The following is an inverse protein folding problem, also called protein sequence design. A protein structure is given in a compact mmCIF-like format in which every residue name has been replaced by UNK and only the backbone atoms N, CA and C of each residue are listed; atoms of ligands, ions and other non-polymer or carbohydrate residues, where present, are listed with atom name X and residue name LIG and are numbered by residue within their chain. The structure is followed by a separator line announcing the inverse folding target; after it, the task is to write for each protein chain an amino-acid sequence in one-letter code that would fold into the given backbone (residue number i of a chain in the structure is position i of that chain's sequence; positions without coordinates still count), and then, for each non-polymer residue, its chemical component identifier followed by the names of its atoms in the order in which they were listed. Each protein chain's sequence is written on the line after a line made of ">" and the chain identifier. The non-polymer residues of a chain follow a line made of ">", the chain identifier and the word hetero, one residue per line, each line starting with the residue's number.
data_IF_119868547268
#
_entry.id   IF_119868547268
#
_cell.length_a   1.000
_cell.length_b   1.000
_cell.length_c   1.000
_cell.angle_alpha   90.00
_cell.angle_beta   90.00
_cell.angle_gamma   90.00
#
_symmetry.space_group_name_H-M   'P 1'
#
loop_
_entity.id
_entity.type
_entity.pdbx_description
1 polymer ?
#
# COMPACT_ATOMS: atom_id res chain seq x y z
N UNK A 1 -3.20 1.51 29.56
CA UNK A 1 -2.85 1.71 28.20
C UNK A 1 -3.94 0.43 27.39
N UNK A 2 -4.03 0.73 26.02
CA UNK A 2 -4.60 0.38 24.88
C UNK A 2 -3.66 -0.71 23.57
N UNK A 3 -4.42 -1.92 23.58
CA UNK A 3 -3.96 -2.31 22.25
C UNK A 3 -4.95 -2.63 21.23
N UNK A 4 -5.01 -1.89 20.30
CA UNK A 4 -5.84 -2.07 19.19
C UNK A 4 -5.15 -3.12 17.75
N UNK A 5 -6.50 -3.93 17.51
CA UNK A 5 -6.05 -4.40 16.33
C UNK A 5 -7.17 -4.73 15.22
N UNK A 6 -7.40 -5.68 14.29
CA UNK A 6 -8.28 -5.71 13.65
C UNK A 6 -7.93 -7.38 13.03
N UNK A 7 -9.08 -7.89 13.51
CA UNK A 7 -9.09 -9.14 13.26
C UNK A 7 -9.10 -10.07 12.05
N UNK A 8 -8.40 -9.65 11.21
CA UNK A 8 -8.20 -10.29 10.09
C UNK A 8 -6.64 -10.89 9.99
N UNK A 9 -6.48 -11.79 9.23
CA UNK A 9 -5.28 -13.03 8.62
C UNK A 9 -4.65 -11.88 7.94
N UNK A 10 -3.52 -11.69 7.87
CA UNK A 10 -2.39 -11.26 7.50
C UNK A 10 -1.08 -11.82 7.37
N UNK A 11 -0.37 -11.59 5.61
CA UNK A 11 0.53 -12.14 5.64
C UNK A 11 2.11 -11.85 6.89
N UNK A 12 1.77 -10.21 7.27
CA UNK A 12 2.73 -9.77 8.58
C UNK A 12 2.01 -10.39 10.10
N UNK A 13 0.96 -10.26 9.91
CA UNK A 13 0.27 -10.66 11.35
C UNK A 13 -0.73 -12.11 11.06
N UNK A 14 -0.70 -12.84 11.12
CA UNK A 14 -1.60 -14.10 10.77
C UNK A 14 -2.62 -14.01 12.11
N UNK A 15 -2.37 -14.01 13.49
CA UNK A 15 -3.23 -14.31 14.42
C UNK A 15 -2.78 -12.87 15.39
N UNK A 16 -3.22 -11.99 15.08
CA UNK A 16 -3.54 -10.55 15.61
C UNK A 16 -4.09 -10.76 16.94
N UNK A 17 -4.99 -11.43 17.46
CA UNK A 17 -5.47 -11.03 18.46
C UNK A 17 -4.34 -12.10 19.57
N UNK A 18 -4.29 -13.39 19.35
CA UNK A 18 -3.54 -13.97 20.40
C UNK A 18 -2.22 -13.13 20.59
N UNK A 19 -1.30 -12.32 19.21
CA UNK A 19 -0.22 -11.48 19.55
C UNK A 19 -0.37 -10.41 20.90
N UNK A 20 -2.02 -10.10 20.52
CA UNK A 20 -2.40 -8.75 21.07
C UNK A 20 -2.43 -9.22 22.72
N UNK A 21 -3.06 -10.49 23.16
CA UNK A 21 -2.95 -11.18 24.23
C UNK A 21 -1.66 -11.77 24.54
N UNK A 22 -0.75 -11.84 24.39
CA UNK A 22 0.35 -12.31 24.61
C UNK A 22 1.36 -11.12 25.06
N UNK A 23 1.27 -9.81 24.53
CA UNK A 23 1.98 -8.33 24.20
C UNK A 23 0.94 -7.78 25.98
N UNK A 24 -0.51 -7.93 25.99
CA UNK A 24 -1.53 -7.83 27.36
C UNK A 24 -0.23 -8.80 28.37
N UNK A 25 -0.07 -10.22 28.40
CA UNK A 25 0.44 -10.46 29.63
C UNK A 25 1.99 -10.37 29.60
N UNK A 26 2.59 -9.78 28.99
CA UNK A 26 3.68 -9.22 29.33
C UNK A 26 3.79 -7.73 29.73
N UNK A 27 3.15 -7.28 29.01
CA UNK A 27 3.12 -5.98 30.23
C UNK A 27 3.19 -5.84 31.16
N UNK A 28 2.15 -6.60 31.28
CA UNK A 28 1.43 -6.97 33.12
C UNK A 28 2.78 -7.62 33.75
N UNK A 29 3.13 -8.44 33.38
CA UNK A 29 4.08 -9.40 34.10
C UNK A 29 5.43 -8.10 34.22
N UNK A 30 5.82 -8.08 33.13
CA UNK A 30 7.41 -7.48 33.06
C UNK A 30 7.24 -6.26 33.40
N UNK A 31 5.97 -5.36 33.03
CA UNK A 31 6.26 -3.69 33.80
C UNK A 31 4.99 -3.40 34.51
N UNK A 32 4.39 -4.34 35.14
CA UNK A 32 2.99 -3.82 35.99
C UNK A 32 1.73 -3.47 34.85
N UNK A 33 2.14 -3.17 33.44
CA UNK A 33 0.99 -2.02 33.27
C UNK A 33 -0.31 -2.98 32.08
N UNK A 34 -1.35 -2.46 33.27
CA UNK A 34 -2.35 -2.79 32.73
C UNK A 34 -3.02 -2.00 31.01
N UNK A 35 -3.20 -3.29 30.03
CA UNK A 35 -3.47 -3.09 28.94
C UNK A 35 -4.89 -3.28 29.05
N UNK A 36 -5.96 -3.05 27.86
CA UNK A 36 -7.27 -3.45 27.35
C UNK A 36 -6.69 -3.36 25.91
N UNK A 37 -6.95 -4.80 25.42
CA UNK A 37 -7.04 -5.55 24.37
C UNK A 37 -8.34 -4.81 23.36
N UNK A 38 -8.00 -4.11 22.58
CA UNK A 38 -9.17 -3.44 21.87
C UNK A 38 -9.65 -4.13 20.06
N UNK A 39 -10.68 -4.55 20.10
CA UNK A 39 -10.74 -5.42 18.64
C UNK A 39 -11.78 -4.14 17.97
N UNK A 40 -11.05 -3.51 16.68
CA UNK A 40 -11.85 -2.46 15.74
C UNK A 40 -12.04 -3.33 14.41
N UNK A 41 -13.45 -2.95 13.79
CA UNK A 41 -13.61 -3.95 12.51
C UNK A 41 -12.51 -2.73 11.70
N UNK A 42 -12.04 -3.98 10.51
CA UNK A 42 -10.99 -3.20 9.57
C UNK A 42 -10.71 -1.86 9.05
N UNK A 43 -11.56 -1.29 8.34
CA UNK A 43 -11.74 -0.03 7.92
C UNK A 43 -12.04 0.71 9.09
N UNK A 44 -12.67 0.88 9.85
CA UNK A 44 -12.50 1.83 10.87
C UNK A 44 -11.29 1.74 11.69
N UNK A 45 -10.56 0.43 11.99
CA UNK A 45 -9.28 0.82 12.47
C UNK A 45 -8.33 1.35 11.04
N UNK A 46 -8.17 1.10 9.95
CA UNK A 46 -7.09 1.52 9.04
C UNK A 46 -7.56 3.21 8.87
N UNK A 47 -8.70 3.90 8.78
CA UNK A 47 -8.87 4.87 9.29
C UNK A 47 -8.61 5.84 10.34
N UNK A 48 -8.71 5.10 11.87
CA UNK A 48 -8.46 5.23 12.72
C UNK A 48 -6.73 5.78 12.96
N UNK A 49 -6.22 4.55 12.45
CA UNK A 49 -4.66 4.61 12.72
C UNK A 49 -3.73 5.33 11.85
N UNK A 50 -4.48 5.74 10.07
CA UNK A 50 -3.64 6.53 9.65
C UNK A 50 -4.42 8.05 9.97
N UNK A 51 -5.47 8.30 10.32
CA UNK A 51 -5.77 9.96 11.30
C UNK A 51 -4.90 9.90 12.69
N UNK A 52 -3.60 9.52 13.06
CA UNK A 52 -3.25 9.36 14.20
C UNK A 52 -4.40 8.96 15.68
N UNK A 53 -5.06 8.86 15.39
CA UNK A 53 -6.44 8.68 16.37
C UNK A 53 -6.35 7.86 17.68
N UNK A 54 -5.78 6.76 17.14
CA UNK A 54 -5.84 5.75 18.34
C UNK A 54 -4.69 5.71 19.56
N UNK A 55 -5.24 6.25 20.73
CA UNK A 55 -4.49 6.13 22.02
C UNK A 55 -4.00 5.33 22.53
N UNK A 56 -2.73 4.60 22.11
CA UNK A 56 -2.43 3.70 22.58
C UNK A 56 -1.68 2.58 21.66
N UNK A 57 -1.18 1.27 21.69
CA UNK A 57 -0.74 0.38 20.92
C UNK A 57 -1.43 0.30 20.21
N UNK A 58 -1.46 -0.62 18.46
CA UNK A 58 -1.97 -0.67 17.54
C UNK A 58 -1.22 -1.80 16.77
N UNK A 59 -1.91 -2.93 16.78
CA UNK A 59 -1.37 -3.77 16.01
C UNK A 59 -1.20 -4.04 14.49
N UNK A 60 -0.37 -3.00 13.48
CA UNK A 60 -0.53 -2.95 12.20
C UNK A 60 1.10 -3.86 11.36
N UNK A 61 1.02 -3.74 10.38
CA UNK A 61 2.04 -4.18 9.17
C UNK A 61 1.36 -3.89 8.01
N UNK A 62 2.86 -4.19 7.03
CA UNK A 62 2.87 -3.63 5.36
C UNK A 62 3.13 -5.47 4.68
N UNK A 63 2.51 -5.23 3.55
CA UNK A 63 3.21 -5.80 2.54
C UNK A 63 3.77 -5.13 1.30
N UNK A 64 4.58 -5.10 0.92
CA UNK A 64 4.93 -3.76 -0.14
C UNK A 64 4.11 -4.01 -0.99
N UNK A 65 3.60 -2.81 -2.00
CA UNK A 65 3.05 -2.87 -3.27
C UNK A 65 3.97 -3.07 -4.33
N UNK A 66 4.86 -2.40 -4.32
CA UNK A 66 5.95 -2.59 -5.22
C UNK A 66 7.45 -2.43 -4.47
N UNK A 67 8.43 -3.25 -5.01
CA UNK A 67 9.84 -3.65 -4.59
C UNK A 67 10.47 -2.21 -4.52
N UNK A 68 9.98 -1.49 -3.60
CA UNK A 68 11.21 -0.21 -3.65
C UNK A 68 10.70 0.40 -2.03
N UNK A 69 12.05 1.06 -1.46
CA UNK A 69 12.25 1.38 -0.16
C UNK A 69 11.27 2.22 0.51
N UNK A 70 11.01 2.99 -0.51
CA UNK A 70 9.51 4.05 -0.45
C UNK A 70 8.71 3.90 0.20
N UNK A 71 7.95 2.66 -0.81
CA UNK A 71 7.30 1.77 -0.13
C UNK A 71 7.01 1.34 1.33
N UNK A 72 7.58 1.74 1.78
CA UNK A 72 7.64 0.86 3.20
C UNK A 72 8.30 2.05 4.23
N UNK A 73 9.44 2.72 4.36
CA UNK A 73 9.80 4.11 5.01
C UNK A 73 9.40 5.16 5.03
N UNK A 74 8.66 5.62 3.86
CA UNK A 74 8.47 7.18 3.21
C UNK A 74 6.67 6.84 3.51
N UNK A 75 6.30 5.65 2.89
CA UNK A 75 4.75 5.90 3.54
C UNK A 75 4.36 6.02 5.18
N UNK A 76 5.08 5.22 5.83
CA UNK A 76 4.81 5.13 7.50
C UNK A 76 5.51 5.99 7.68
N UNK A 77 6.72 7.10 7.46
CA UNK A 77 6.91 7.87 8.49
C UNK A 77 7.44 9.35 7.57
N UNK A 78 6.70 9.61 6.42
CA UNK A 78 6.67 10.97 6.06
C UNK A 78 6.02 12.17 6.86
N UNK A 79 6.55 13.20 7.00
CA UNK A 79 6.05 14.81 7.39
C UNK A 79 5.09 14.74 7.60
N UNK A 80 3.66 14.15 7.32
CA UNK A 80 2.56 14.20 7.08
C UNK A 80 1.70 12.98 7.28
N UNK A 81 2.54 12.07 7.53
CA UNK A 81 1.84 11.00 8.39
C UNK A 81 1.91 10.46 9.98
N UNK A 82 0.72 10.99 9.88
CA UNK A 82 0.32 10.59 11.85
C UNK A 82 0.36 9.44 12.69
N UNK A 83 0.28 8.40 11.78
CA UNK A 83 0.35 6.52 11.88
C UNK A 83 0.55 6.69 13.73
N UNK A 84 2.22 7.78 13.88
CA UNK A 84 2.80 7.04 15.05
C UNK A 84 2.97 8.60 16.17
N UNK A 85 1.91 9.58 15.68
CA UNK A 85 1.99 10.59 16.91
C UNK A 85 2.64 11.83 15.93
N UNK A 86 3.14 12.55 16.73
CA UNK A 86 4.27 13.49 15.68
C UNK A 86 5.34 13.26 15.15
N UNK A 87 5.29 13.34 14.35
CA UNK A 87 6.29 12.90 13.15
C UNK A 87 7.57 13.74 13.40
N UNK A 88 8.74 12.75 13.59
CA UNK A 88 10.00 13.36 13.37
C UNK A 88 11.04 13.41 12.62
N UNK A 89 11.67 14.75 12.87
CA UNK A 89 12.65 15.32 11.89
C UNK A 89 13.63 14.50 11.50
N UNK A 90 14.09 13.92 12.49
CA UNK A 90 15.58 12.86 12.14
C UNK A 90 14.73 11.91 11.33
N UNK A 91 13.74 11.64 11.08
CA UNK A 91 13.01 10.48 10.18
C UNK A 91 12.53 10.97 9.01
N UNK A 92 12.21 11.85 8.82
CA UNK A 92 11.20 12.36 7.47
C UNK A 92 12.09 13.06 6.60
N UNK A 93 12.93 13.96 6.97
CA UNK A 93 14.08 14.60 6.36
C UNK A 93 14.52 14.04 5.60
N UNK A 94 15.39 12.81 5.98
CA UNK A 94 16.53 12.41 5.17
C UNK A 94 15.53 11.45 4.25
N UNK A 95 14.29 10.80 4.68
CA UNK A 95 13.02 10.60 3.60
C UNK A 95 13.39 10.89 2.51
N UNK A 96 12.66 11.99 2.93
CA UNK A 96 12.58 13.56 2.31
C UNK A 96 13.25 13.76 0.63
N UNK A 97 14.68 14.06 1.11
CA UNK A 97 16.23 13.93 0.28
C UNK A 97 16.27 12.86 -0.55
N UNK A 98 15.93 11.51 0.09
CA UNK A 98 16.28 10.33 -0.60
C UNK A 98 15.49 10.34 -2.09
N UNK A 99 14.40 10.40 -1.40
CA UNK A 99 13.25 10.26 -2.52
C UNK A 99 13.37 11.39 -3.76
N UNK A 100 13.94 12.31 -3.51
CA UNK A 100 14.50 12.82 -4.90
C UNK A 100 15.71 12.74 -5.57
N UNK A 101 15.77 11.31 -5.22
CA UNK A 101 17.16 11.19 -5.34
C UNK A 101 17.11 9.95 -6.91
N UNK A 102 17.57 10.30 -8.29
CA UNK A 102 17.69 9.56 -9.47
C UNK A 102 18.30 7.69 -8.86
N UNK A 103 19.01 8.22 -8.17
CA UNK A 103 19.96 6.85 -7.99
C UNK A 103 19.36 6.30 -6.38
N UNK A 104 19.45 5.15 -6.75
CA UNK A 104 19.19 4.02 -5.60
C UNK A 104 20.65 4.07 -4.49
N UNK A 105 21.27 4.00 -5.10
CA UNK A 105 22.98 4.26 -4.32
C UNK A 105 23.06 5.61 -3.61
N UNK A 106 22.99 6.26 -4.63
CA UNK A 106 23.11 7.66 -3.66
C UNK A 106 22.00 8.27 -2.64
N UNK A 107 20.95 7.57 -2.63
CA UNK A 107 19.57 7.63 -1.83
C UNK A 107 20.10 6.51 -0.64
N UNK A 108 20.55 5.39 -1.06
CA UNK A 108 20.67 4.56 0.17
C UNK A 108 21.57 5.15 1.58
N UNK A 109 22.43 5.95 1.80
CA UNK A 109 23.04 6.49 2.69
C UNK A 109 22.24 7.21 3.77
N UNK A 110 20.91 8.07 2.76
CA UNK A 110 19.92 8.49 3.58
C UNK A 110 18.83 7.63 4.18
N UNK A 111 18.64 6.98 3.21
CA UNK A 111 17.51 5.52 4.28
C UNK A 111 18.16 5.08 4.90
N UNK A 112 19.35 4.43 5.11
CA UNK A 112 20.15 4.04 6.46
C UNK A 112 19.96 5.10 7.38
N UNK A 113 20.31 6.42 7.20
CA UNK A 113 20.36 7.52 8.18
C UNK A 113 18.41 7.18 9.03
N UNK A 114 17.51 7.65 8.22
CA UNK A 114 15.97 7.42 8.76
C UNK A 114 15.91 6.14 9.43
N UNK A 115 16.56 4.65 8.73
CA UNK A 115 16.64 3.55 9.29
C UNK A 115 17.07 3.59 11.04
N UNK A 116 17.97 4.28 10.92
CA UNK A 116 18.99 4.76 12.29
C UNK A 116 17.86 5.31 13.41
N UNK A 117 17.73 6.03 12.74
CA UNK A 117 16.40 7.07 13.83
C UNK A 117 15.23 6.35 13.91
N UNK A 118 14.94 5.33 13.24
CA UNK A 118 13.65 4.53 13.93
C UNK A 118 13.89 3.92 14.92
N UNK A 119 15.23 3.10 14.99
CA UNK A 119 15.41 2.33 15.51
C UNK A 119 16.02 2.87 16.95
N UNK A 120 16.27 4.31 17.45
CA UNK A 120 16.53 5.39 17.88
C UNK A 120 15.62 5.46 18.93
N UNK A 121 14.50 6.43 17.93
CA UNK A 121 13.14 7.06 18.91
C UNK A 121 12.29 5.97 19.09
N UNK A 122 12.06 4.44 18.34
CA UNK A 122 11.23 3.83 18.23
C UNK A 122 9.29 4.05 18.31
N UNK A 123 9.50 4.48 17.18
CA UNK A 123 8.36 4.92 16.87
C UNK A 123 7.19 3.91 16.43
N UNK A 124 7.59 2.78 16.25
CA UNK A 124 6.84 1.73 16.30
C UNK A 124 8.12 0.32 16.54
N UNK A 125 7.46 -0.79 17.37
CA UNK A 125 8.29 -1.91 17.11
C UNK A 125 8.38 -3.07 16.00
N UNK A 126 9.47 -3.17 15.40
CA UNK A 126 9.23 -5.02 14.51
C UNK A 126 8.94 -5.63 15.04
N UNK A 127 8.12 -6.16 15.18
CA UNK A 127 7.56 -7.82 15.42
C UNK A 127 8.45 -9.06 14.76
N UNK A 128 8.01 -9.08 13.74
CA UNK A 128 8.17 -10.08 12.27
C UNK A 128 8.24 -10.02 10.98
N UNK A 129 9.13 -10.37 10.14
CA UNK A 129 8.94 -10.54 8.92
C UNK A 129 8.07 -11.76 8.44
N UNK A 130 7.27 -12.12 7.85
CA UNK A 130 6.47 -13.46 7.56
C UNK A 130 6.56 -13.35 6.42
N UNK A 131 6.71 -15.29 6.25
CA UNK A 131 6.77 -15.50 4.34
C UNK A 131 5.52 -15.68 3.72
N UNK A 132 4.92 -14.77 2.75
CA UNK A 132 3.39 -15.06 1.95
C UNK A 132 3.51 -16.29 1.49
N UNK A 133 2.38 -16.97 2.19
CA UNK A 133 1.71 -18.27 1.25
C UNK A 133 0.79 -18.20 1.15
N UNK A 134 0.66 -19.06 -0.66
CA UNK A 134 -0.28 -19.26 -1.06
C UNK A 134 -0.45 -20.71 -1.46
N UNK A 135 -1.72 -21.22 -1.01
CA UNK A 135 -2.09 -22.65 -1.01
C UNK A 135 -3.27 -22.65 -2.70
N UNK A 136 -2.94 -23.60 -3.81
CA UNK A 136 -3.48 -23.66 -5.08
C UNK A 136 -3.94 -25.60 -5.01
N UNK A 137 -4.76 -25.41 -5.82
CA UNK A 137 -5.51 -27.22 -6.07
C UNK A 137 -3.72 -27.27 -7.40
N UNK A 138 -3.88 -28.67 -7.18
CA UNK A 138 -2.67 -29.00 -8.32
C UNK A 138 -2.55 -29.03 -9.52
N UNK A 139 -3.81 -28.92 -10.03
CA UNK A 139 -4.47 -28.59 -11.70
C UNK A 139 -4.32 -27.07 -11.67
N UNK A 140 -3.95 -26.01 -10.89
CA UNK A 140 -3.57 -24.69 -10.76
C UNK A 140 -2.22 -24.64 -11.52
N UNK A 141 -1.85 -24.06 -12.79
CA UNK A 141 -0.62 -23.92 -13.62
C UNK A 141 -0.66 -22.20 -13.00
N UNK A 142 0.82 -21.97 -13.28
CA UNK A 142 1.90 -20.80 -12.96
C UNK A 142 1.25 -19.70 -11.79
N UNK A 143 0.36 -20.87 -11.05
CA UNK A 143 0.07 -20.53 -9.53
C UNK A 143 1.50 -19.64 -8.88
N UNK A 144 1.47 -18.21 -8.41
CA UNK A 144 2.61 -17.32 -8.48
C UNK A 144 2.18 -16.49 -7.16
N UNK A 145 2.99 -16.76 -5.89
CA UNK A 145 2.71 -16.00 -4.61
C UNK A 145 3.53 -14.67 -4.61
N UNK A 146 3.47 -13.71 -4.97
CA UNK A 146 4.19 -12.25 -5.27
C UNK A 146 4.77 -11.99 -3.85
N UNK A 147 6.45 -11.41 -3.81
CA UNK A 147 6.80 -11.30 -2.68
C UNK A 147 6.16 -9.59 -2.31
N UNK A 148 5.73 -9.07 -3.34
CA UNK A 148 4.88 -7.79 -2.72
C UNK A 148 3.89 -7.55 -3.44
N UNK A 149 3.10 -6.79 -3.79
CA UNK A 149 1.45 -6.05 -4.64
C UNK A 149 0.73 -7.48 -4.21
N UNK A 150 -0.57 -7.22 -5.47
CA UNK A 150 -1.37 -8.36 -5.52
C UNK A 150 -0.79 -9.53 -6.26
N UNK A 151 -1.53 -11.07 -6.08
CA UNK A 151 -1.14 -11.80 -7.07
C UNK A 151 -1.81 -11.54 -8.28
N UNK A 152 -1.90 -11.92 -9.42
CA UNK A 152 -2.16 -11.72 -10.76
C UNK A 152 -2.18 -13.24 -11.38
N UNK A 153 -3.75 -13.30 -11.46
CA UNK A 153 -4.67 -14.51 -11.68
C UNK A 153 -4.79 -14.34 -13.17
N UNK A 154 -4.26 -13.27 -14.04
CA UNK A 154 -4.32 -13.89 -15.66
C UNK A 154 -3.31 -15.10 -16.12
N UNK A 155 -2.05 -14.96 -15.08
CA UNK A 155 -0.64 -15.77 -15.62
C UNK A 155 -1.48 -17.50 -14.82
N UNK A 156 -2.62 -17.36 -14.57
CA UNK A 156 -3.02 -18.99 -13.25
C UNK A 156 -3.50 -19.76 -14.39
N UNK A 157 -3.82 -20.34 -15.09
CA UNK A 157 -4.21 -21.88 -15.59
C UNK A 157 -5.17 -22.84 -14.85
N UNK A 158 -5.75 -22.84 -14.71
CA UNK A 158 -6.62 -24.28 -14.21
C UNK A 158 -7.61 -24.62 -14.95
N UNK A 159 -7.75 -24.46 -16.20
CA UNK A 159 -8.46 -25.40 -17.55
C UNK A 159 -9.62 -24.74 -17.96
N UNK A 160 -10.51 -24.08 -17.26
CA UNK A 160 -11.48 -23.14 -17.15
C UNK A 160 -11.43 -21.44 -17.78
N UNK A 161 -12.50 -20.92 -17.36
CA UNK A 161 -12.95 -19.20 -17.58
C UNK A 161 -13.59 -18.65 -16.80
N UNK A 162 -13.17 -20.03 -15.32
CA UNK A 162 -13.37 -19.32 -14.15
C UNK A 162 -12.62 -19.89 -12.67
N UNK A 163 -11.74 -19.14 -12.13
CA UNK A 163 -10.98 -19.05 -11.21
C UNK A 163 -11.41 -18.80 -9.68
N UNK A 164 -11.61 -19.88 -9.02
CA UNK A 164 -12.39 -19.75 -7.50
C UNK A 164 -10.82 -19.20 -6.54
N UNK A 165 -11.15 -18.36 -5.74
CA UNK A 165 -10.01 -17.57 -4.72
C UNK A 165 -10.45 -17.88 -3.67
N UNK A 166 -9.70 -17.68 -2.33
CA UNK A 166 -10.49 -17.16 -0.80
C UNK A 166 -9.77 -15.89 -0.52
N UNK A 167 -9.74 -15.58 0.32
CA UNK A 167 -8.72 -14.49 0.65
C UNK A 167 -9.60 -14.20 2.25
N UNK A 168 -8.18 -13.33 3.00
CA UNK A 168 -8.88 -13.44 4.61
C UNK A 168 -10.43 -12.24 5.10
N UNK A 169 -10.71 -11.56 4.23
CA UNK A 169 -12.02 -10.63 4.73
C UNK A 169 -12.74 -10.47 3.09
N UNK A 170 -14.01 -9.72 3.31
CA UNK A 170 -14.42 -9.27 2.18
C UNK A 170 -13.56 -7.50 2.17
N UNK A 171 -13.29 -7.39 0.70
CA UNK A 171 -13.01 -5.55 0.12
C UNK A 171 -13.91 -5.13 1.10
N UNK A 172 -12.90 -3.63 1.33
CA UNK A 172 -13.71 -2.51 2.06
C UNK A 172 -14.55 -1.88 0.51
N UNK A 173 -14.22 -1.83 0.13
CA UNK A 173 -14.93 -1.48 -1.05
C UNK A 173 -14.09 -1.80 -2.52
N UNK A 174 -14.51 -1.49 -3.95
CA UNK A 174 -14.04 -1.73 -5.24
C UNK A 174 -13.61 -0.10 -5.82
N UNK A 175 -13.79 0.77 -5.55
CA UNK A 175 -13.57 1.79 -5.65
C UNK A 175 -11.70 1.89 -5.49
N UNK A 176 -11.03 1.33 -6.36
CA UNK A 176 -9.44 1.15 -5.98
C UNK A 176 -8.63 2.09 -6.10
N UNK A 177 -9.12 3.48 -6.31
CA UNK A 177 -7.91 4.45 -6.19
C UNK A 177 -8.04 5.18 -5.12
N UNK A 178 -9.24 4.82 -3.98
CA UNK A 178 -9.01 5.26 -2.25
C UNK A 178 -9.26 4.25 -1.49
N UNK A 179 -8.43 2.68 -2.32
CA UNK A 179 -8.49 1.77 -0.70
C UNK A 179 -6.64 1.49 -0.58
N UNK A 180 -6.66 1.47 0.42
CA UNK A 180 -5.07 1.05 1.47
C UNK A 180 -4.89 -0.78 1.47
N UNK A 181 -6.16 -1.30 1.64
CA UNK A 181 -6.23 -2.22 2.52
C UNK A 181 -5.70 -3.63 1.22
N UNK A 182 -5.06 -4.62 1.76
CA UNK A 182 -5.02 -5.66 0.43
C UNK A 182 -5.92 -6.76 -0.55
N UNK A 183 -7.24 -6.71 0.75
CA UNK A 183 -8.15 -7.38 0.57
C UNK A 183 -9.23 -6.65 -0.60
N UNK A 184 -9.64 -4.93 -0.57
CA UNK A 184 -9.60 -4.70 -1.86
C UNK A 184 -8.60 -4.56 -3.30
N UNK A 185 -7.60 -3.82 -2.86
CA UNK A 185 -6.34 -4.39 -3.74
C UNK A 185 -6.47 -5.11 -4.89
N UNK A 186 -6.31 -6.52 -3.79
CA UNK A 186 -6.47 -7.82 -4.70
C UNK A 186 -7.24 -8.28 -5.59
N UNK A 187 -8.50 -8.15 -5.61
CA UNK A 187 -9.72 -7.79 -6.12
C UNK A 187 -9.14 -6.82 -7.44
N UNK A 188 -8.90 -5.30 -6.67
CA UNK A 188 -8.51 -4.40 -7.92
C UNK A 188 -7.77 -4.52 -9.42
N UNK A 189 -6.62 -5.16 -8.39
CA UNK A 189 -5.48 -5.90 -9.44
C UNK A 189 -6.30 -6.80 -10.81
N UNK A 190 -7.23 -7.48 -10.73
CA UNK A 190 -7.58 -7.97 -11.77
C UNK A 190 -8.45 -7.10 -12.42
N UNK A 191 -9.34 -6.05 -12.20
CA UNK A 191 -9.94 -5.46 -12.86
C UNK A 191 -9.40 -4.11 -14.17
N UNK A 192 -8.36 -3.54 -12.78
CA UNK A 192 -7.47 -2.45 -13.48
C UNK A 192 -6.74 -2.87 -14.43
N UNK A 193 -5.82 -1.97 -14.88
CA UNK A 193 -4.49 -2.08 -15.81
C UNK A 193 -4.23 -0.77 -15.56
N UNK A 194 -2.66 -0.95 -15.26
CA UNK A 194 -2.02 0.44 -14.77
C UNK A 194 -1.06 0.59 -16.25
N UNK A 195 -0.80 1.93 -16.34
CA UNK A 195 0.58 2.19 -17.88
C UNK A 195 1.77 1.42 -17.45
N UNK A 196 2.23 1.42 -16.33
CA UNK A 196 3.23 0.40 -16.07
C UNK A 196 3.33 -0.59 -15.47
N UNK A 197 4.27 -1.63 -14.98
CA UNK A 197 3.83 -2.98 -13.75
C UNK A 197 5.30 -3.38 -13.56
N UNK A 198 4.86 -4.06 -13.08
CA UNK A 198 6.19 -4.84 -12.58
C UNK A 198 6.15 -6.39 -12.89
N UNK A 199 7.53 -6.91 -13.43
CA UNK A 199 7.47 -8.54 -13.40
C UNK A 199 8.02 -9.26 -12.31
N UNK A 200 7.70 -10.67 -12.47
CA UNK A 200 7.73 -11.50 -11.13
C UNK A 200 9.12 -10.97 -10.47
N UNK A 201 10.32 -10.86 -10.96
CA UNK A 201 11.61 -10.34 -10.50
C UNK A 201 11.59 -8.66 -9.99
N UNK A 202 10.24 -7.70 -10.15
CA UNK A 202 10.31 -6.77 -9.66
C UNK A 202 11.04 -5.53 -10.61
N UNK A 203 11.83 -5.99 -11.70
CA UNK A 203 11.92 -5.13 -13.10
C UNK A 203 10.43 -4.15 -13.63
N UNK A 204 11.09 -3.49 -13.51
CA UNK A 204 9.74 -2.21 -14.27
C UNK A 204 9.39 -3.02 -15.42
N UNK A 205 8.09 -2.31 -16.47
CA UNK A 205 8.03 -2.88 -17.27
C UNK A 205 6.57 -2.09 -18.02
N UNK A 206 6.66 -1.89 -19.33
CA UNK A 206 5.54 -1.05 -20.01
C UNK A 206 4.18 -2.05 -20.18
N UNK A 207 2.74 -1.64 -19.67
CA UNK A 207 2.01 -1.95 -19.62
C UNK A 207 0.91 -1.83 -20.93
N UNK A 208 -0.06 -0.63 -20.07
CA UNK A 208 -0.87 -0.05 -21.14
C UNK A 208 -0.05 0.84 -21.97
N UNK A 209 1.36 1.52 -21.14
CA UNK A 209 1.90 2.24 -22.05
C UNK A 209 2.82 1.62 -22.85
N UNK A 210 3.70 1.74 -24.00
CA UNK A 210 4.47 1.32 -24.78
C UNK A 210 6.20 1.97 -24.51
N UNK A 211 6.05 3.22 -23.46
CA UNK A 211 6.86 3.43 -22.86
C UNK A 211 6.75 4.97 -23.14
N UNK A 212 7.48 5.68 -21.86
CA UNK A 212 7.23 6.98 -21.19
C UNK A 212 8.78 7.66 -21.69
N UNK A 213 8.80 8.32 -21.73
CA UNK A 213 10.31 9.57 -21.83
C UNK A 213 9.93 10.85 -20.87
N UNK A 214 11.41 10.84 -20.13
CA UNK A 214 11.16 11.85 -19.36
C UNK A 214 11.94 13.13 -20.02
N UNK A 215 11.70 14.81 -19.05
CA UNK A 215 11.91 15.49 -19.42
C UNK A 215 13.46 15.62 -18.94
N UNK A 216 14.65 16.85 -19.12
CA UNK A 216 15.55 16.69 -18.24
C UNK A 216 15.79 17.07 -16.73
N UNK A 217 14.94 17.11 -16.11
CA UNK A 217 14.43 17.43 -14.81
C UNK A 217 13.71 16.61 -14.19
N UNK A 218 13.38 15.80 -14.92
CA UNK A 218 12.61 14.65 -14.16
C UNK A 218 11.48 15.11 -13.92
N UNK A 219 10.68 16.45 -13.97
CA UNK A 219 9.50 17.06 -13.73
C UNK A 219 8.09 16.78 -15.01
N UNK A 220 8.25 16.23 -16.08
CA UNK A 220 7.28 15.68 -16.74
C UNK A 220 7.91 14.61 -17.61
N UNK A 221 7.03 13.62 -17.98
CA UNK A 221 7.05 12.30 -18.36
C UNK A 221 5.74 12.35 -20.00
N UNK A 222 6.30 12.26 -21.13
CA UNK A 222 5.30 11.49 -22.48
C UNK A 222 5.16 10.21 -22.16
N UNK A 223 4.25 9.61 -22.42
CA UNK A 223 3.53 8.31 -22.56
C UNK A 223 3.13 8.15 -23.45
N UNK A 224 3.50 7.22 -24.41
CA UNK A 224 2.87 6.29 -25.68
C UNK A 224 2.06 5.10 -25.30
N UNK A 225 0.94 5.46 -25.30
CA UNK A 225 -0.53 4.08 -25.15
C UNK A 225 -0.12 3.48 -26.56
N UNK A 226 -0.90 2.02 -25.93
CA UNK A 226 -0.54 1.02 -26.44
C UNK A 226 -2.28 1.30 -27.78
N UNK A 227 -2.12 0.79 -28.23
CA UNK A 227 -3.33 1.05 -29.76
C UNK A 227 -4.13 -0.04 -29.43
N UNK A 228 -5.38 0.09 -29.98
CA UNK A 228 -6.33 -0.93 -30.17
C UNK A 228 -6.84 -1.70 -28.76
N UNK A 229 -6.30 -0.96 -27.83
CA UNK A 229 -7.17 -1.58 -26.24
C UNK A 229 -8.45 -1.32 -26.07
N UNK A 230 -9.42 -1.94 -25.51
CA UNK A 230 -10.79 -1.81 -25.19
C UNK A 230 -11.14 -2.49 -24.15
N UNK A 231 -11.99 -1.35 -23.34
CA UNK A 231 -12.49 -1.82 -22.57
C UNK A 231 -13.85 -2.78 -22.70
N UNK A 232 -14.21 -3.71 -21.44
CA UNK A 232 -15.38 -4.21 -21.64
C UNK A 232 -16.75 -3.91 -21.90
N UNK A 233 -16.91 -3.07 -22.02
CA UNK A 233 -18.08 -2.56 -22.84
C UNK A 233 -18.16 -2.06 -24.14
N UNK A 234 -16.63 -2.31 -24.54
CA UNK A 234 -16.26 -1.93 -26.17
C UNK A 234 -15.75 -0.63 -26.24
N UNK A 235 -16.04 0.19 -26.02
CA UNK A 235 -15.20 1.40 -25.60
C UNK A 235 -13.74 1.52 -25.65
N UNK A 236 -13.17 2.28 -26.71
CA UNK A 236 -11.61 2.33 -27.18
C UNK A 236 -11.03 3.33 -26.03
N UNK A 237 -9.90 2.47 -25.84
CA UNK A 237 -8.63 3.21 -24.60
C UNK A 237 -8.11 4.41 -25.46
N UNK A 238 -8.08 6.03 -24.45
CA UNK A 238 -7.17 6.65 -25.13
C UNK A 238 -6.06 7.44 -24.16
N UNK A 239 -6.06 8.22 -24.49
CA UNK A 239 -5.36 9.53 -23.61
C UNK A 239 -6.32 10.19 -22.32
N UNK A 240 -7.58 9.97 -22.64
CA UNK A 240 -8.44 11.34 -22.22
C UNK A 240 -8.82 10.03 -20.98
N UNK A 241 -9.33 8.61 -21.12
CA UNK A 241 -9.12 7.99 -19.73
C UNK A 241 -7.89 7.87 -18.83
N UNK A 242 -6.85 8.12 -19.18
CA UNK A 242 -5.50 8.18 -18.88
C UNK A 242 -5.39 9.30 -17.58
N UNK A 243 -6.15 10.22 -18.50
CA UNK A 243 -6.24 11.66 -17.96
C UNK A 243 -7.46 11.55 -16.16
N UNK A 244 -8.70 10.83 -17.30
CA UNK A 244 -9.99 10.84 -16.20
C UNK A 244 -9.50 10.13 -14.89
N UNK A 245 -8.82 8.69 -14.40
CA UNK A 245 -8.01 8.39 -14.04
C UNK A 245 -7.13 8.91 -13.10
N UNK A 246 -6.22 9.76 -13.53
CA UNK A 246 -5.30 10.17 -12.33
C UNK A 246 -6.08 11.57 -12.30
N UNK A 247 -7.08 12.45 -12.67
CA UNK A 247 -7.86 13.86 -12.44
C UNK A 247 -8.99 12.95 -10.99
N UNK A 248 -9.16 11.55 -10.85
CA UNK A 248 -10.19 11.07 -10.29
C UNK A 248 -9.38 10.70 -8.71
N UNK A 249 -8.03 10.65 -9.05
CA UNK A 249 -7.88 10.21 -8.15
C UNK A 249 -6.50 11.49 -6.98
N UNK A 250 -5.84 12.24 -8.26
CA UNK A 250 -5.79 13.63 -7.68
C UNK A 250 -6.33 14.73 -7.44
N UNK A 251 -7.23 15.08 -8.32
CA UNK A 251 -7.51 16.48 -8.29
C UNK A 251 -8.87 15.98 -7.03
N UNK A 252 -9.12 16.76 -6.13
CA UNK A 252 -9.91 16.64 -5.41
C UNK A 252 -11.21 18.03 -5.14
N UNK A 253 -11.29 18.18 -6.51
CA UNK A 253 -12.19 19.03 -6.92
C UNK A 253 -13.22 18.16 -8.16
N UNK A 254 -12.63 16.91 -8.27
CA UNK A 254 -12.93 15.81 -10.09
C UNK A 254 -14.10 15.56 -9.16
N UNK A 255 -15.49 15.01 -10.02
CA UNK A 255 -16.60 14.55 -9.47
C UNK A 255 -16.05 13.37 -9.50
N UNK A 256 -15.59 13.15 -9.71
CA UNK A 256 -15.08 11.18 -9.88
C UNK A 256 -13.68 11.08 -8.59
N UNK A 257 -13.79 11.81 -7.64
CA UNK A 257 -12.91 12.45 -6.33
C UNK A 257 -14.04 11.70 -5.26
N UNK A 258 -14.63 10.63 -5.69
CA UNK A 258 -15.36 9.87 -4.60
C UNK A 258 -15.27 8.54 -4.12
N UNK A 259 -14.52 8.27 -3.48
CA UNK A 259 -14.19 7.12 -2.95
C UNK A 259 -14.64 6.68 -1.50
N UNK A 260 -14.15 5.72 -1.38
CA UNK A 260 -14.93 4.94 -0.36
C UNK A 260 -14.82 6.09 1.44
N UNK A 261 -13.11 6.32 1.75
CA UNK A 261 -12.83 7.21 2.24
C UNK A 261 -12.83 8.34 1.72
N UNK A 262 -12.83 8.91 0.96
CA UNK A 262 -12.34 10.42 0.33
C UNK A 262 -10.93 10.88 0.68
N UNK A 263 -9.94 10.46 1.02
CA UNK A 263 -8.52 10.39 1.50
C UNK A 263 -7.82 10.14 0.43
N UNK A 264 -8.03 9.43 -0.38
CA UNK A 264 -7.10 9.14 -1.53
C UNK A 264 -5.64 8.85 -1.14
N UNK A 265 -5.36 8.24 -0.17
CA UNK A 265 -3.91 8.40 0.91
C UNK A 265 -2.85 8.10 -0.64
N UNK A 266 -2.70 6.86 -1.15
CA UNK A 266 -1.59 6.60 -2.22
C UNK A 266 -1.12 7.78 -3.10
N UNK A 267 -2.34 8.44 -3.79
CA UNK A 267 -2.11 9.57 -4.58
C UNK A 267 -2.00 10.59 -3.93
N UNK A 268 -2.07 11.43 -2.56
CA UNK A 268 -1.81 12.12 -1.40
C UNK A 268 -0.10 12.05 -1.78
N UNK A 269 0.34 10.88 -0.70
CA UNK A 269 1.64 10.08 -0.56
C UNK A 269 1.97 10.29 -1.65
N UNK A 270 2.04 9.72 -2.90
CA UNK A 270 2.83 9.27 -4.30
C UNK A 270 3.19 10.86 -4.85
N UNK A 271 2.45 11.62 -5.06
CA UNK A 271 2.31 12.98 -5.43
C UNK A 271 2.65 14.17 -4.52
N UNK A 272 2.69 13.91 -3.01
CA UNK A 272 3.34 15.57 -2.75
C UNK A 272 1.96 15.77 -2.49
N UNK A 273 0.97 15.55 -2.45
CA UNK A 273 0.09 16.14 -1.96
C UNK A 273 -1.38 16.04 -3.52
N UNK A 274 -3.06 16.43 -2.96
CA UNK A 274 -3.71 16.19 -3.98
C UNK A 274 -4.07 17.78 -3.81
N UNK A 275 -4.17 17.69 -5.82
CA UNK A 275 -4.66 19.39 -6.37
C UNK A 275 -5.94 19.53 -5.93
N UNK A 276 -6.05 21.05 -5.75
CA UNK A 276 -7.14 21.80 -5.10
C UNK A 276 -8.42 20.99 -4.11
N UNK A 277 -7.54 20.49 -3.28
CA UNK A 277 -7.84 19.90 -2.18
C UNK A 277 -7.86 21.02 -0.94
N UNK A 278 -9.37 21.65 -0.85
CA UNK A 278 -9.72 23.12 0.23
C UNK A 278 -9.01 22.96 1.17
N UNK A 279 -8.14 24.33 1.34
CA UNK A 279 -7.54 24.52 2.49
C UNK A 279 -8.39 24.33 3.27
#
# INVERSE_FOLDING_TARGET
>A
TKIFYRDVTRGYLPTPGNVAADIQAQLKANLNIDAEVVVMESGEFIQASSAGELDGIHLLGWTGDYPHVTNFLDFHFAETNLQFGDPYPEIYKPLKLASEMASAADAAPLYEEANNAIKELVPMVPIAHAASSWAATANVKGAYAPPWGSAMFNFWDNGTDTLVFVQGNEPISLYCSDETDGESLRACAQVVEALYSYTQTGDVQPQLATGCEPNADLTQWTCTLRQGVVFHDGSAFDANDVVASFSAGLDASSPLHTGNSGVFEYYDYLWNGLINAGG
#
